data_IF_009925222345
#
_entry.id   IF_009925222345
#
_cell.length_a   1.000
_cell.length_b   1.000
_cell.length_c   1.000
_cell.angle_alpha   90.00
_cell.angle_beta   90.00
_cell.angle_gamma   90.00
#
_symmetry.space_group_name_H-M   'P 1'
#
loop_
_entity.id
_entity.type
_entity.pdbx_description
1 polymer ?
#
# COMPACT_ATOMS: atom_id res chain seq x y z
N UNK A 1 40.25 -51.67 -44.31
CA UNK A 1 40.48 -52.56 -45.33
C UNK A 1 40.77 -53.68 -45.08
N UNK A 2 40.62 -55.23 -45.56
CA UNK A 2 40.47 -56.27 -45.58
C UNK A 2 41.50 -56.45 -46.51
N UNK A 3 42.83 -57.50 -46.39
CA UNK A 3 43.27 -57.78 -47.48
C UNK A 3 44.08 -59.32 -46.50
N UNK A 4 43.02 -60.47 -46.77
CA UNK A 4 43.68 -61.84 -46.68
C UNK A 4 44.24 -62.16 -48.01
N UNK A 5 45.55 -63.13 -48.19
CA UNK A 5 46.15 -63.92 -48.84
C UNK A 5 46.66 -65.31 -48.01
N UNK A 6 45.75 -66.48 -48.58
CA UNK A 6 46.92 -67.68 -48.22
C UNK A 6 47.37 -68.45 -49.74
N UNK A 7 48.48 -69.05 -49.69
CA UNK A 7 48.83 -69.79 -50.23
C UNK A 7 50.16 -70.45 -50.49
N UNK A 8 50.76 -71.81 -50.24
CA UNK A 8 51.78 -73.09 -50.48
C UNK A 8 52.15 -73.27 -51.69
N UNK A 9 53.39 -73.08 -52.19
CA UNK A 9 54.08 -74.38 -51.18
C UNK A 9 55.35 -74.70 -52.28
N UNK A 10 56.81 -75.55 -52.14
CA UNK A 10 57.47 -76.07 -51.19
C UNK A 10 58.84 -76.31 -51.88
N UNK A 11 60.56 -76.45 -50.89
CA UNK A 11 60.92 -77.71 -51.14
C UNK A 11 61.91 -77.80 -49.95
N UNK A 12 62.20 -79.59 -50.17
CA UNK A 12 63.40 -80.43 -49.68
C UNK A 12 63.74 -80.46 -47.99
N UNK A 13 63.29 -81.15 -47.26
CA UNK A 13 64.27 -82.28 -46.80
C UNK A 13 65.66 -81.82 -46.13
N UNK A 14 66.02 -81.73 -44.63
CA UNK A 14 66.35 -82.85 -44.31
C UNK A 14 66.58 -82.28 -42.30
N UNK A 15 66.35 -83.66 -41.99
CA UNK A 15 65.89 -83.80 -40.55
C UNK A 15 66.99 -83.98 -39.67
N UNK A 16 67.56 -83.64 -38.50
CA UNK A 16 68.14 -84.68 -37.78
C UNK A 16 68.32 -82.96 -35.94
N UNK A 17 67.44 -83.06 -34.96
CA UNK A 17 67.22 -83.45 -33.34
C UNK A 17 68.00 -82.04 -32.71
N UNK A 18 67.88 -82.16 -31.56
CA UNK A 18 67.03 -80.74 -30.89
C UNK A 18 67.69 -80.11 -30.06
N UNK A 19 67.17 -79.35 -29.64
CA UNK A 19 67.10 -78.37 -28.25
C UNK A 19 68.23 -77.36 -27.60
N UNK A 20 68.47 -76.57 -27.87
CA UNK A 20 67.87 -75.53 -26.58
C UNK A 20 68.53 -74.13 -26.66
N UNK A 21 67.16 -73.12 -26.20
CA UNK A 21 68.02 -71.79 -25.96
C UNK A 21 66.71 -70.86 -26.41
N UNK A 22 65.74 -70.85 -25.30
CA UNK A 22 65.07 -69.36 -24.53
C UNK A 22 65.02 -68.31 -25.43
N UNK A 23 64.03 -67.98 -25.61
CA UNK A 23 63.78 -66.17 -25.68
C UNK A 23 63.13 -65.76 -24.61
N UNK A 24 62.81 -64.62 -23.84
CA UNK A 24 62.41 -63.61 -23.37
C UNK A 24 61.27 -63.19 -24.31
N UNK A 25 60.16 -63.56 -23.07
CA UNK A 25 58.79 -62.86 -24.06
C UNK A 25 59.00 -61.38 -23.35
N UNK A 26 59.26 -60.00 -23.42
CA UNK A 26 58.87 -59.08 -23.08
C UNK A 26 57.68 -58.44 -23.61
N UNK A 27 56.77 -59.02 -22.32
CA UNK A 27 55.43 -58.79 -22.37
C UNK A 27 55.42 -57.26 -21.91
N UNK A 28 55.17 -56.44 -23.34
CA UNK A 28 54.22 -55.26 -22.92
C UNK A 28 52.78 -55.03 -22.21
N UNK A 29 52.86 -54.59 -20.92
CA UNK A 29 51.51 -54.03 -20.39
C UNK A 29 51.44 -52.77 -20.99
N UNK A 30 50.50 -52.79 -22.15
CA UNK A 30 49.78 -51.33 -22.20
C UNK A 30 48.47 -51.54 -21.11
N UNK A 31 48.51 -50.49 -20.36
CA UNK A 31 47.65 -49.90 -19.64
C UNK A 31 46.62 -49.00 -20.09
N UNK A 32 45.77 -50.17 -20.87
CA UNK A 32 44.21 -49.16 -21.54
C UNK A 32 43.91 -48.27 -21.07
N UNK A 33 43.55 -46.88 -21.37
CA UNK A 33 42.47 -45.97 -21.03
C UNK A 33 41.19 -46.64 -21.38
N UNK A 34 40.31 -46.45 -20.38
CA UNK A 34 39.05 -47.18 -20.38
C UNK A 34 37.84 -45.83 -19.87
N UNK A 35 37.66 -45.18 -21.11
CA UNK A 35 36.44 -44.38 -20.71
C UNK A 35 35.60 -44.88 -22.30
N UNK A 36 34.78 -46.03 -21.59
CA UNK A 36 33.15 -45.99 -21.66
C UNK A 36 32.44 -45.13 -21.46
N UNK A 37 32.06 -43.81 -22.00
CA UNK A 37 30.96 -42.73 -21.55
C UNK A 37 29.90 -43.46 -22.43
N UNK A 38 29.18 -44.41 -22.41
CA UNK A 38 27.40 -44.32 -22.69
C UNK A 38 26.51 -42.94 -22.69
N UNK A 39 26.95 -42.45 -23.75
CA UNK A 39 25.81 -41.03 -23.47
C UNK A 39 24.25 -41.90 -24.00
N UNK A 40 23.08 -42.29 -22.83
CA UNK A 40 21.92 -42.63 -22.76
C UNK A 40 21.31 -41.14 -23.28
N UNK A 41 21.19 -41.03 -24.29
CA UNK A 41 19.43 -39.43 -24.11
C UNK A 41 18.46 -40.37 -23.42
N UNK A 42 18.02 -40.79 -22.47
CA UNK A 42 16.50 -40.75 -22.15
C UNK A 42 15.83 -39.27 -22.37
N UNK A 43 14.83 -39.48 -22.95
CA UNK A 43 14.21 -37.98 -23.08
C UNK A 43 13.22 -38.14 -21.79
N UNK A 44 13.25 -36.83 -21.25
CA UNK A 44 12.44 -36.26 -19.98
C UNK A 44 11.07 -36.58 -21.19
N UNK A 45 9.97 -37.84 -20.54
CA UNK A 45 8.82 -37.37 -20.80
C UNK A 45 8.31 -36.18 -19.98
N UNK A 46 8.00 -35.05 -20.45
CA UNK A 46 7.57 -33.99 -19.83
C UNK A 46 6.15 -34.69 -19.08
N UNK A 47 5.97 -34.42 -17.68
CA UNK A 47 4.35 -34.48 -16.61
C UNK A 47 4.01 -33.71 -16.69
N UNK A 48 2.84 -33.83 -17.00
CA UNK A 48 1.62 -32.87 -16.96
C UNK A 48 2.17 -32.08 -15.86
N UNK A 49 2.18 -30.93 -16.17
CA UNK A 49 2.19 -29.52 -15.46
C UNK A 49 1.61 -29.98 -14.04
N UNK A 50 1.69 -29.85 -12.87
CA UNK A 50 1.38 -30.17 -11.45
C UNK A 50 0.94 -28.37 -11.46
N UNK A 51 -0.55 -27.92 -11.09
CA UNK A 51 -1.14 -26.65 -10.85
C UNK A 51 0.41 -25.96 -9.53
N UNK A 52 0.97 -25.07 -10.49
CA UNK A 52 1.78 -23.91 -9.63
C UNK A 52 1.01 -24.32 -7.72
N UNK A 53 2.08 -24.40 -6.67
CA UNK A 53 1.48 -24.07 -5.36
C UNK A 53 0.69 -22.70 -5.16
N UNK A 54 -0.62 -22.97 -5.08
CA UNK A 54 -1.11 -21.79 -4.91
C UNK A 54 -1.08 -20.31 -3.06
N UNK A 55 -0.29 -21.24 -2.58
CA UNK A 55 0.34 -20.72 -1.40
C UNK A 55 1.02 -19.14 -1.86
N UNK A 56 0.65 -18.47 -2.18
CA UNK A 56 1.96 -16.77 -1.72
C UNK A 56 1.84 -16.81 -1.12
N UNK A 57 3.34 -16.31 -0.55
CA UNK A 57 3.89 -16.54 0.70
C UNK A 57 3.49 -15.49 1.16
N UNK A 58 3.54 -15.87 2.86
CA UNK A 58 2.66 -14.66 3.80
C UNK A 58 3.49 -13.34 3.21
N UNK A 59 1.59 -12.14 3.39
CA UNK A 59 2.28 -10.92 3.05
C UNK A 59 3.22 -10.53 4.28
N UNK A 60 3.80 -9.24 3.78
CA UNK A 60 5.13 -8.95 4.81
C UNK A 60 4.03 -8.01 5.43
N UNK A 61 4.17 -7.87 7.09
CA UNK A 61 3.60 -6.86 7.85
C UNK A 61 3.91 -5.39 7.01
N UNK A 62 2.94 -4.72 7.35
CA UNK A 62 3.18 -3.51 6.68
C UNK A 62 4.44 -2.44 7.05
N UNK A 63 4.69 -1.63 6.15
CA UNK A 63 5.90 -0.98 6.20
C UNK A 63 7.53 -2.00 6.19
N UNK A 64 7.18 -3.12 6.30
CA UNK A 64 8.74 -4.10 6.31
C UNK A 64 8.80 -4.29 4.84
N UNK A 65 10.62 -4.86 4.84
CA UNK A 65 11.01 -4.56 3.62
C UNK A 65 12.07 -6.34 3.88
N UNK A 66 12.25 -6.77 2.98
CA UNK A 66 13.43 -8.20 3.47
C UNK A 66 14.33 -7.97 2.34
N UNK A 67 15.59 -8.54 2.87
CA UNK A 67 16.81 -8.78 1.82
C UNK A 67 17.29 -9.67 2.59
N UNK A 68 18.08 -10.22 1.20
CA UNK A 68 19.10 -11.20 0.99
C UNK A 68 20.42 -11.46 1.61
N UNK A 69 20.87 -11.32 2.31
CA UNK A 69 22.39 -11.34 2.63
C UNK A 69 22.84 -12.52 2.84
N UNK A 70 24.30 -12.92 1.60
CA UNK A 70 25.38 -13.70 0.70
C UNK A 70 26.55 -13.99 2.05
N UNK A 71 26.57 -14.63 2.78
CA UNK A 71 27.88 -14.62 3.72
C UNK A 71 28.50 -15.90 3.32
N UNK A 72 30.08 -15.73 2.96
CA UNK A 72 30.56 -16.77 2.47
C UNK A 72 31.62 -17.50 3.30
N UNK A 73 31.45 -19.10 3.34
CA UNK A 73 31.54 -19.64 4.40
C UNK A 73 32.49 -20.47 3.46
N UNK A 74 34.16 -21.21 4.37
CA UNK A 74 34.93 -22.16 4.01
C UNK A 74 34.28 -23.17 4.60
N UNK A 75 34.38 -24.60 3.19
CA UNK A 75 34.30 -25.84 3.65
C UNK A 75 35.34 -26.88 3.13
N UNK A 76 35.66 -27.47 3.68
CA UNK A 76 36.79 -28.66 3.80
C UNK A 76 36.12 -29.96 2.84
N UNK A 77 36.19 -30.11 1.63
CA UNK A 77 35.70 -30.88 1.28
C UNK A 77 36.99 -32.16 0.89
N UNK A 78 36.46 -33.17 0.97
CA UNK A 78 37.24 -34.24 0.85
C UNK A 78 37.41 -35.19 0.10
N UNK A 79 38.35 -35.66 -0.86
CA UNK A 79 38.38 -36.28 -2.34
C UNK A 79 39.37 -37.18 -2.67
N UNK A 80 39.14 -38.49 -3.35
CA UNK A 80 39.92 -39.41 -3.94
C UNK A 80 40.46 -38.94 -5.17
N UNK A 81 41.85 -38.88 -5.16
CA UNK A 81 43.10 -38.93 -6.37
C UNK A 81 43.79 -40.23 -6.38
N UNK A 82 43.45 -40.68 -7.89
CA UNK A 82 43.96 -42.25 -8.17
C UNK A 82 45.34 -41.93 -8.83
N UNK A 83 46.68 -42.00 -8.04
CA UNK A 83 47.68 -41.57 -8.52
C UNK A 83 48.25 -42.97 -9.51
N UNK A 84 49.03 -42.81 -10.43
CA UNK A 84 50.04 -43.75 -11.50
C UNK A 84 51.49 -44.10 -10.46
N UNK A 85 51.34 -45.32 -10.31
CA UNK A 85 52.94 -45.49 -9.75
C UNK A 85 53.78 -46.60 -10.76
N UNK A 86 54.52 -45.99 -11.20
CA UNK A 86 55.49 -46.55 -12.12
C UNK A 86 56.53 -47.69 -11.73
N UNK A 87 57.08 -48.71 -11.46
CA UNK A 87 58.51 -49.43 -11.57
C UNK A 87 58.64 -50.14 -12.99
N UNK A 88 60.16 -50.08 -12.75
CA UNK A 88 60.78 -50.65 -14.28
C UNK A 88 60.11 -51.93 -14.71
N UNK A 89 59.00 -53.33 -14.03
CA UNK A 89 58.18 -53.92 -14.30
C UNK A 89 57.04 -54.16 -13.69
N UNK A 90 56.38 -52.76 -13.30
CA UNK A 90 54.86 -52.86 -13.46
C UNK A 90 54.36 -51.38 -13.17
N UNK A 91 53.04 -51.62 -13.58
CA UNK A 91 52.29 -50.35 -13.32
C UNK A 91 51.39 -50.39 -12.51
N UNK A 92 50.76 -49.59 -11.64
CA UNK A 92 49.80 -49.77 -10.24
C UNK A 92 49.38 -48.66 -10.18
N UNK A 93 48.20 -48.52 -9.50
CA UNK A 93 47.08 -47.33 -8.69
C UNK A 93 47.57 -47.03 -7.52
N UNK A 94 48.05 -46.45 -6.99
CA UNK A 94 47.62 -45.82 -5.69
C UNK A 94 46.51 -44.72 -5.45
N UNK A 95 44.95 -45.24 -4.57
CA UNK A 95 44.35 -44.10 -4.27
C UNK A 95 44.77 -43.56 -2.89
N UNK A 96 44.92 -41.78 -2.95
CA UNK A 96 45.19 -41.05 -2.16
C UNK A 96 44.25 -40.07 -1.78
N UNK A 97 43.93 -40.01 -0.45
CA UNK A 97 42.29 -38.74 0.41
C UNK A 97 43.35 -37.38 -0.01
N UNK A 98 42.77 -36.31 -0.17
CA UNK A 98 43.21 -35.13 -0.69
C UNK A 98 42.07 -34.65 0.16
N UNK A 99 42.06 -32.80 0.35
CA UNK A 99 41.12 -32.22 0.93
C UNK A 99 41.43 -30.82 -0.25
N UNK A 100 40.56 -30.51 -0.25
CA UNK A 100 40.52 -28.72 -0.89
C UNK A 100 39.70 -28.30 0.08
N UNK A 101 39.42 -26.91 -0.14
CA UNK A 101 39.22 -25.69 0.48
C UNK A 101 37.88 -25.27 -0.92
N UNK A 102 36.38 -25.47 -0.24
CA UNK A 102 35.14 -24.94 -1.55
C UNK A 102 34.57 -23.96 -0.32
N UNK A 103 34.75 -22.87 -1.06
CA UNK A 103 33.65 -21.43 -0.43
C UNK A 103 32.36 -21.93 -0.78
N UNK A 104 31.39 -22.11 0.06
CA UNK A 104 29.81 -22.28 -0.06
C UNK A 104 29.18 -20.64 0.53
N UNK A 105 28.48 -20.19 -0.26
CA UNK A 105 27.76 -18.87 0.33
C UNK A 105 26.00 -19.21 0.83
N UNK A 106 26.55 -19.09 2.45
CA UNK A 106 25.19 -19.15 3.10
C UNK A 106 24.58 -17.79 2.58
N UNK A 107 23.39 -18.17 2.56
CA UNK A 107 22.09 -17.32 2.23
C UNK A 107 21.35 -16.53 3.74
N UNK A 108 21.24 -15.85 3.96
CA UNK A 108 19.93 -15.42 5.41
C UNK A 108 19.40 -14.34 4.95
N UNK A 109 17.90 -14.21 5.52
CA UNK A 109 17.27 -13.24 5.30
C UNK A 109 16.84 -12.04 6.23
N UNK A 110 17.29 -10.97 6.13
CA UNK A 110 17.19 -9.98 7.29
C UNK A 110 15.91 -9.43 6.57
N UNK A 111 15.44 -8.52 7.76
CA UNK A 111 14.02 -8.00 7.70
C UNK A 111 14.50 -6.79 8.25
N UNK A 112 13.69 -5.11 7.45
CA UNK A 112 14.38 -4.08 7.75
C UNK A 112 12.93 -3.14 7.55
N UNK A 113 12.64 -1.85 8.03
CA UNK A 113 11.83 -0.80 7.60
C UNK A 113 12.48 -0.52 6.46
N UNK A 114 11.26 -0.38 5.16
CA UNK A 114 10.85 0.40 4.11
C UNK A 114 11.24 1.88 4.22
N UNK A 115 11.79 2.54 3.16
CA UNK A 115 12.46 3.74 3.13
C UNK A 115 10.71 4.71 3.71
N UNK A 116 11.17 5.75 4.45
CA UNK A 116 9.87 6.28 4.79
C UNK A 116 9.16 5.49 5.91
N UNK A 117 9.70 4.92 6.58
CA UNK A 117 9.29 3.46 7.65
C UNK A 117 10.38 4.09 8.94
N UNK A 118 10.03 3.53 10.11
CA UNK A 118 10.51 3.74 11.34
C UNK A 118 10.30 2.41 12.08
N UNK A 119 11.25 2.26 12.96
CA UNK A 119 10.99 0.88 13.78
C UNK A 119 10.63 1.18 14.96
N UNK A 120 9.73 0.86 15.59
CA UNK A 120 9.54 0.83 17.26
C UNK A 120 10.08 0.03 18.03
N UNK A 121 10.01 -1.01 17.93
CA UNK A 121 10.72 -2.21 18.65
C UNK A 121 12.40 -2.54 17.67
N UNK A 122 13.60 -2.49 18.40
CA UNK A 122 14.30 -3.11 17.90
C UNK A 122 14.87 -4.18 19.04
N UNK A 123 15.55 -5.16 17.86
CA UNK A 123 16.28 -6.54 18.61
C UNK A 123 15.26 -7.54 18.39
N UNK A 124 14.43 -7.61 17.91
CA UNK A 124 13.77 -8.90 17.14
C UNK A 124 13.82 -8.71 15.65
N UNK A 125 13.73 -10.54 15.28
CA UNK A 125 13.94 -10.56 13.76
C UNK A 125 12.93 -9.93 12.97
N UNK A 126 11.75 -9.59 13.68
CA UNK A 126 10.62 -8.94 12.58
C UNK A 126 10.71 -8.04 13.43
N UNK A 127 11.18 -6.80 12.40
CA UNK A 127 10.67 -5.49 13.06
C UNK A 127 8.85 -4.91 13.07
N UNK A 128 8.74 -4.19 13.64
CA UNK A 128 7.47 -3.45 13.53
C UNK A 128 7.32 -2.16 13.09
N UNK A 129 7.38 -1.53 12.05
CA UNK A 129 7.39 -0.24 10.84
C UNK A 129 6.45 0.47 11.27
N UNK A 130 6.40 1.89 11.39
CA UNK A 130 5.48 2.87 11.28
C UNK A 130 5.86 4.06 10.11
N UNK A 131 5.28 4.44 9.32
CA UNK A 131 5.01 5.24 8.54
C UNK A 131 5.71 6.40 8.97
N UNK A 132 6.62 7.42 8.63
CA UNK A 132 7.12 8.43 9.00
C UNK A 132 6.65 9.65 7.83
N UNK A 133 5.93 10.58 8.60
CA UNK A 133 5.16 12.12 8.27
C UNK A 133 5.81 13.18 8.62
N UNK A 134 6.54 13.78 7.75
CA UNK A 134 7.47 15.09 7.70
C UNK A 134 6.91 16.24 8.45
N UNK A 135 5.84 16.37 8.16
CA UNK A 135 4.58 17.17 8.19
C UNK A 135 3.75 16.41 8.98
N UNK A 136 3.86 17.16 10.43
CA UNK A 136 2.50 16.22 11.46
C UNK A 136 1.44 16.77 10.74
N UNK A 137 0.39 15.25 11.21
CA UNK A 137 -0.95 15.06 10.54
C UNK A 137 -1.75 15.22 11.66
N UNK A 138 -2.57 16.01 11.70
CA UNK A 138 -3.48 16.80 12.58
C UNK A 138 -5.17 16.47 12.09
N UNK A 139 -5.70 16.10 13.26
CA UNK A 139 -6.52 15.57 13.32
C UNK A 139 -6.59 14.19 12.21
N UNK A 140 -5.67 13.21 11.60
CA UNK A 140 -5.30 12.70 10.92
C UNK A 140 -4.41 11.57 11.45
N UNK A 141 -4.07 10.51 11.03
CA UNK A 141 -3.23 9.47 11.20
C UNK A 141 -2.31 9.19 10.09
N UNK A 142 -0.89 9.30 10.06
CA UNK A 142 0.06 8.83 9.27
C UNK A 142 0.11 7.30 8.93
N UNK A 143 -0.11 6.61 7.64
CA UNK A 143 -0.74 6.06 6.92
C UNK A 143 0.15 5.50 6.21
N UNK A 144 0.93 6.27 5.03
CA UNK A 144 1.91 6.18 4.43
C UNK A 144 2.94 7.18 4.77
N UNK A 145 4.17 7.05 3.93
CA UNK A 145 5.30 8.02 4.67
C UNK A 145 4.41 9.30 3.73
N UNK A 146 4.56 10.44 4.38
CA UNK A 146 4.13 11.35 3.95
C UNK A 146 2.30 11.57 3.35
N UNK A 147 1.48 10.42 4.26
CA UNK A 147 0.20 10.66 3.90
C UNK A 147 -0.75 10.53 4.99
N UNK A 148 -1.46 11.11 4.99
CA UNK A 148 -2.48 11.36 6.42
C UNK A 148 -3.70 11.09 6.37
N UNK A 149 -4.13 10.02 6.28
CA UNK A 149 -5.82 9.36 6.91
C UNK A 149 -6.78 10.40 7.59
N UNK A 150 -7.78 11.23 7.65
CA UNK A 150 -8.59 11.87 8.43
C UNK A 150 -8.91 10.53 9.77
N UNK A 151 -8.99 11.50 10.95
CA UNK A 151 -9.36 10.44 12.08
C UNK A 151 -11.25 10.09 11.92
N UNK A 152 -11.58 9.07 12.18
CA UNK A 152 -13.30 9.34 11.92
C UNK A 152 -13.71 10.24 12.70
N UNK A 153 -14.54 11.11 12.04
CA UNK A 153 -15.50 12.21 12.76
C UNK A 153 -14.90 13.57 11.60
N UNK A 154 -13.67 13.58 11.41
CA UNK A 154 -12.74 14.04 10.18
C UNK A 154 -12.56 13.77 8.61
N UNK A 155 -13.10 14.87 7.80
CA UNK A 155 -13.51 14.91 6.74
C UNK A 155 -12.79 15.06 5.76
N UNK A 156 -13.05 16.94 6.04
CA UNK A 156 -13.02 18.01 5.16
C UNK A 156 -11.82 18.33 5.44
N UNK A 157 -10.97 18.11 4.32
CA UNK A 157 -9.10 18.03 4.17
C UNK A 157 -9.17 19.72 4.19
N UNK A 158 -8.12 20.35 5.25
CA UNK A 158 -7.88 21.80 4.94
C UNK A 158 -6.45 21.80 4.08
N UNK A 159 -5.95 20.78 4.55
CA UNK A 159 -4.53 20.49 4.19
C UNK A 159 -4.36 19.13 3.21
N UNK A 160 -3.57 18.96 2.71
CA UNK A 160 -3.17 16.98 2.91
C UNK A 160 -2.89 16.88 4.05
N UNK A 161 -1.80 17.46 5.21
CA UNK A 161 -1.75 16.99 6.59
C UNK A 161 -2.77 17.73 7.89
N UNK A 162 -3.86 18.34 7.68
CA UNK A 162 -5.25 18.87 8.59
C UNK A 162 -6.39 18.58 7.88
N UNK A 163 -7.01 17.96 9.18
CA UNK A 163 -9.14 17.23 8.90
C UNK A 163 -9.49 18.36 9.41
N UNK A 164 -10.47 18.90 9.55
CA UNK A 164 -11.83 19.62 9.99
C UNK A 164 -12.92 18.54 10.36
N UNK A 165 -13.22 18.38 11.30
CA UNK A 165 -14.27 17.28 12.14
C UNK A 165 -15.84 17.48 10.93
N UNK A 166 -16.06 16.68 10.98
CA UNK A 166 -17.21 16.94 9.99
C UNK A 166 -18.51 16.20 10.81
N UNK A 167 -19.42 16.90 11.41
CA UNK A 167 -20.78 17.36 12.14
C UNK A 167 -22.16 16.51 11.05
N UNK A 168 -22.63 15.69 11.80
CA UNK A 168 -23.92 14.85 11.27
C UNK A 168 -24.86 15.27 12.07
N UNK A 169 -26.49 15.61 11.57
CA UNK A 169 -25.93 16.73 10.74
C UNK A 169 -25.39 18.11 10.53
N UNK A 170 -25.46 18.29 9.32
CA UNK A 170 -23.79 19.45 8.93
C UNK A 170 -24.51 20.58 9.30
N UNK A 171 -23.41 21.49 10.52
CA UNK A 171 -23.97 23.04 10.85
C UNK A 171 -24.52 23.70 9.57
N UNK A 172 -24.96 24.49 9.88
CA UNK A 172 -25.37 26.29 9.33
C UNK A 172 -25.08 27.22 9.70
N UNK A 173 -24.51 27.93 9.49
CA UNK A 173 -23.99 29.26 10.19
C UNK A 173 -23.22 28.94 11.03
N UNK A 174 -22.49 28.00 11.40
CA UNK A 174 -21.87 27.70 12.59
C UNK A 174 -20.68 26.43 11.98
N UNK A 175 -19.53 26.82 12.97
CA UNK A 175 -18.38 25.88 12.66
C UNK A 175 -18.65 24.58 13.55
N UNK A 176 -18.40 23.49 13.18
CA UNK A 176 -18.22 21.96 13.49
C UNK A 176 -17.12 22.50 14.40
N UNK A 177 -17.53 21.14 15.42
CA UNK A 177 -16.43 20.87 16.24
C UNK A 177 -16.23 19.65 16.61
N UNK A 178 -15.74 19.44 17.67
CA UNK A 178 -15.43 17.50 18.03
C UNK A 178 -16.77 17.37 18.68
N UNK A 179 -17.15 16.06 18.74
CA UNK A 179 -18.68 15.16 19.05
C UNK A 179 -19.80 15.75 18.09
N UNK A 180 -20.34 16.09 17.63
CA UNK A 180 -21.16 16.46 16.38
C UNK A 180 -21.46 17.89 17.19
N UNK A 181 -20.64 18.86 17.52
CA UNK A 181 -21.10 20.53 18.31
C UNK A 181 -21.13 21.57 17.44
N UNK A 182 -21.93 22.31 17.26
CA UNK A 182 -22.17 23.35 16.39
C UNK A 182 -21.85 24.47 17.22
N UNK A 183 -20.76 25.54 16.98
CA UNK A 183 -20.58 26.58 17.25
C UNK A 183 -21.28 27.99 16.33
N UNK A 184 -21.71 28.67 16.78
CA UNK A 184 -22.41 29.47 16.21
C UNK A 184 -21.42 30.83 15.71
N UNK A 185 -21.36 31.30 14.43
CA UNK A 185 -20.64 32.36 14.06
C UNK A 185 -21.48 33.51 14.73
N UNK A 186 -20.50 34.69 14.74
CA UNK A 186 -20.54 36.12 15.35
C UNK A 186 -21.96 36.52 15.07
N UNK A 187 -22.94 36.84 15.83
CA UNK A 187 -24.24 37.76 15.53
C UNK A 187 -25.05 36.42 15.11
N UNK A 188 -24.47 35.03 15.17
CA UNK A 188 -25.91 34.12 15.44
C UNK A 188 -26.18 33.20 16.54
N UNK A 189 -27.37 32.83 16.94
CA UNK A 189 -27.51 32.40 17.64
C UNK A 189 -27.94 30.77 17.89
N UNK A 190 -27.84 29.89 18.94
CA UNK A 190 -28.50 28.70 17.94
C UNK A 190 -29.79 28.44 18.25
N UNK A 191 -30.53 27.80 17.44
CA UNK A 191 -31.95 27.72 16.67
C UNK A 191 -32.63 26.83 17.86
N UNK A 192 -33.80 26.67 18.45
CA UNK A 192 -34.13 26.18 19.77
C UNK A 192 -34.97 24.91 19.41
N UNK A 193 -35.35 24.86 18.07
CA UNK A 193 -35.89 23.25 17.10
C UNK A 193 -34.67 22.64 16.38
N UNK A 194 -34.06 23.13 16.62
CA UNK A 194 -32.60 22.56 15.53
C UNK A 194 -30.88 23.13 16.24
N UNK A 195 -30.59 22.10 16.96
CA UNK A 195 -29.25 22.23 17.24
C UNK A 195 -28.02 22.37 16.33
N UNK A 196 -28.37 22.33 15.24
CA UNK A 196 -27.02 22.15 14.07
C UNK A 196 -27.33 23.56 13.60
N UNK A 197 -28.25 24.13 13.62
CA UNK A 197 -28.69 25.33 13.08
C UNK A 197 -28.37 26.84 13.64
N UNK A 198 -27.70 27.54 13.50
CA UNK A 198 -27.72 28.69 14.00
C UNK A 198 -28.31 29.81 13.33
N UNK A 199 -29.65 30.91 13.19
CA UNK A 199 -30.08 31.58 13.54
C UNK A 199 -29.60 33.27 13.52
N UNK A 200 -29.92 33.94 12.65
CA UNK A 200 -29.57 35.19 13.30
C UNK A 200 -29.97 35.68 14.39
N UNK A 201 -29.25 36.81 15.40
CA UNK A 201 -29.57 37.55 16.16
C UNK A 201 -29.27 38.75 16.10
N UNK A 202 -30.43 39.63 16.30
CA UNK A 202 -30.94 40.92 15.94
C UNK A 202 -30.48 41.69 17.88
N UNK A 203 -29.88 42.58 17.98
CA UNK A 203 -29.75 42.89 19.73
C UNK A 203 -30.96 43.26 20.01
N UNK A 204 -31.86 43.83 19.53
CA UNK A 204 -33.13 44.76 19.33
C UNK A 204 -34.29 43.83 18.63
N UNK A 205 -35.78 43.41 18.99
CA UNK A 205 -36.65 42.83 18.43
C UNK A 205 -36.91 42.81 17.39
N UNK A 206 -37.46 41.99 16.57
CA UNK A 206 -38.00 42.96 14.88
C UNK A 206 -38.97 42.76 14.77
N UNK A 207 -40.30 44.02 15.35
CA UNK A 207 -41.36 44.09 15.49
C UNK A 207 -42.29 43.88 13.94
N UNK A 208 -43.34 42.77 13.99
CA UNK A 208 -43.92 42.11 12.90
C UNK A 208 -42.50 41.82 11.70
N UNK A 209 -41.28 41.49 12.33
CA UNK A 209 -40.66 41.19 10.89
C UNK A 209 -39.81 40.07 12.12
N UNK A 210 -38.82 40.05 11.23
CA UNK A 210 -37.54 38.75 11.38
C UNK A 210 -36.18 39.55 11.51
N UNK A 211 -35.20 38.66 11.94
CA UNK A 211 -33.92 39.00 11.52
C UNK A 211 -33.46 38.36 10.75
N UNK A 212 -33.24 38.78 9.31
CA UNK A 212 -32.81 38.65 8.09
C UNK A 212 -30.71 38.15 8.18
N UNK A 213 -30.30 39.05 8.88
CA UNK A 213 -28.83 38.82 9.17
C UNK A 213 -28.60 39.60 10.55
N UNK A 214 -27.45 39.32 11.12
CA UNK A 214 -26.96 39.70 12.34
C UNK A 214 -27.36 41.24 12.69
N UNK A 215 -28.02 42.20 13.53
CA UNK A 215 -28.41 42.97 13.60
C UNK A 215 -29.30 44.09 12.41
N UNK A 216 -29.57 42.99 11.50
CA UNK A 216 -30.50 43.88 10.56
C UNK A 216 -32.22 43.10 10.37
N UNK A 217 -33.34 43.91 10.48
CA UNK A 217 -34.59 43.14 10.49
C UNK A 217 -34.88 42.88 9.10
N UNK A 218 -35.71 41.83 8.81
CA UNK A 218 -36.20 42.04 7.49
C UNK A 218 -37.69 42.42 7.70
N UNK A 219 -38.53 42.56 7.13
CA UNK A 219 -40.21 42.60 7.32
C UNK A 219 -41.03 41.54 6.99
N UNK A 220 -42.05 41.20 7.17
CA UNK A 220 -43.11 40.28 6.84
C UNK A 220 -43.77 41.23 5.57
N UNK A 221 -44.61 39.91 4.63
CA UNK A 221 -45.29 40.16 3.88
C UNK A 221 -46.59 41.38 4.12
N UNK A 222 -45.88 42.42 3.38
CA UNK A 222 -47.41 43.43 3.35
C UNK A 222 -46.82 44.22 4.47
N UNK A 223 -45.61 44.16 5.04
CA UNK A 223 -44.93 45.61 5.92
C UNK A 223 -43.55 46.05 4.85
N UNK A 224 -43.50 47.66 5.78
CA UNK A 224 -42.04 47.60 5.23
C UNK A 224 -41.42 48.90 6.24
N UNK A 225 -39.91 48.67 6.20
CA UNK A 225 -39.49 48.86 7.35
C UNK A 225 -39.40 50.31 7.90
N UNK A 226 -39.67 50.82 9.10
CA UNK A 226 -39.87 52.33 9.25
C UNK A 226 -38.06 52.64 9.62
N UNK A 227 -37.84 54.11 9.72
CA UNK A 227 -36.72 55.06 9.74
C UNK A 227 -35.92 54.25 10.92
N UNK A 228 -36.29 53.87 11.91
CA UNK A 228 -35.88 53.59 13.19
C UNK A 228 -35.30 51.89 12.57
N UNK A 229 -35.17 51.07 12.16
CA UNK A 229 -35.02 49.95 11.18
C UNK A 229 -35.00 48.76 12.22
N UNK A 230 -36.05 49.17 13.25
CA UNK A 230 -36.05 47.35 14.00
C UNK A 230 -38.00 47.48 13.86
N UNK A 231 -38.80 48.06 13.51
CA UNK A 231 -39.87 48.16 12.99
C UNK A 231 -40.68 48.18 11.60
N UNK A 232 -41.53 46.97 11.69
CA UNK A 232 -42.31 47.10 10.16
C UNK A 232 -43.18 47.74 10.20
N UNK A 233 -43.69 48.61 9.97
CA UNK A 233 -45.32 49.14 9.68
C UNK A 233 -46.06 48.77 8.18
N UNK A 234 -47.21 48.11 8.48
CA UNK A 234 -48.12 47.95 7.48
C UNK A 234 -48.24 49.01 6.47
N UNK A 235 -48.33 47.79 4.96
CA UNK A 235 -48.52 48.41 4.07
C UNK A 235 -50.01 48.64 3.34
N UNK A 236 -50.65 49.68 3.11
CA UNK A 236 -51.84 49.74 2.69
C UNK A 236 -52.01 49.87 1.16
N UNK A 237 -52.59 48.97 0.18
CA UNK A 237 -52.61 49.09 -1.20
C UNK A 237 -53.22 50.71 -1.66
N UNK A 238 -53.99 51.07 -0.84
CA UNK A 238 -54.26 52.58 -1.07
C UNK A 238 -54.46 53.74 0.18
N UNK A 239 -53.63 54.66 0.19
CA UNK A 239 -53.47 55.59 1.35
C UNK A 239 -54.91 55.45 2.08
N UNK A 240 -55.02 55.51 3.24
CA UNK A 240 -55.66 55.40 4.13
C UNK A 240 -55.90 57.32 4.52
N UNK A 241 -56.91 58.03 3.85
CA UNK A 241 -57.41 59.52 3.96
C UNK A 241 -58.21 59.23 5.01
N UNK A 242 -57.28 60.38 6.05
CA UNK A 242 -57.61 60.73 7.50
C UNK A 242 -57.74 59.33 8.51
N UNK A 243 -57.16 58.91 8.18
CA UNK A 243 -56.60 57.23 9.11
C UNK A 243 -55.34 56.73 9.07
N UNK A 244 -54.86 55.91 10.01
CA UNK A 244 -53.05 55.30 9.69
C UNK A 244 -53.59 53.68 9.32
N UNK A 245 -52.73 53.40 8.71
CA UNK A 245 -52.61 51.57 8.27
C UNK A 245 -52.17 51.19 9.60
N UNK A 246 -53.41 50.60 10.26
CA UNK A 246 -52.82 49.22 11.58
C UNK A 246 -52.97 47.92 11.00
N UNK A 247 -53.12 47.26 10.21
CA UNK A 247 -52.70 46.46 9.73
C UNK A 247 -52.76 46.18 8.15
N UNK A 248 -52.28 45.03 7.06
CA UNK A 248 -52.06 45.34 6.12
C UNK A 248 -53.47 45.65 4.90
N UNK A 249 -53.94 46.37 4.26
CA UNK A 249 -54.94 47.29 3.51
C UNK A 249 -55.82 47.10 4.68
N UNK A 250 -55.84 47.70 5.95
CA UNK A 250 -56.86 47.64 6.96
C UNK A 250 -56.73 49.00 7.53
N UNK A 251 -57.61 50.06 7.30
CA UNK A 251 -56.87 51.46 7.84
C UNK A 251 -58.16 51.79 9.06
N UNK A 252 -57.46 52.42 10.19
CA UNK A 252 -58.31 53.04 11.64
C UNK A 252 -57.82 54.49 11.14
N UNK A 253 -59.75 54.84 11.60
CA UNK A 253 -59.93 56.15 11.54
C UNK A 253 -58.63 56.84 12.38
N UNK A 254 -58.54 58.47 12.08
CA UNK A 254 -57.92 58.93 12.79
C UNK A 254 -59.51 59.89 14.26
N UNK A 255 -58.77 60.13 14.91
CA UNK A 255 -59.65 60.77 16.42
C UNK A 255 -60.43 61.93 15.53
N UNK A 256 -61.88 61.88 15.62
CA UNK A 256 -63.04 62.58 14.92
C UNK A 256 -63.18 62.26 13.18
N UNK A 257 -62.52 61.24 13.05
CA UNK A 257 -63.06 60.75 11.69
C UNK A 257 -64.11 59.35 11.81
N UNK A 258 -64.64 59.06 11.28
CA UNK A 258 -65.49 57.47 11.29
C UNK A 258 -65.89 56.80 9.68
N UNK A 259 -65.67 56.27 9.27
CA UNK A 259 -65.45 55.17 7.91
C UNK A 259 -67.22 55.43 7.20
N UNK A 260 -67.20 56.13 6.05
CA UNK A 260 -68.43 56.09 5.55
C UNK A 260 -69.09 55.08 5.41
N UNK A 261 -70.22 54.71 6.22
CA UNK A 261 -71.18 53.63 5.92
C UNK A 261 -71.97 53.79 3.88
N UNK A 262 -70.91 52.59 3.02
CA UNK A 262 -71.65 52.42 2.25
C UNK A 262 -73.43 51.94 2.26
N UNK A 263 -73.80 52.76 1.46
CA UNK A 263 -75.69 52.30 1.30
C UNK A 263 -75.24 51.55 0.24
N UNK A 264 -75.74 50.04 0.73
CA UNK A 264 -75.93 49.16 -1.07
C UNK A 264 -77.29 49.74 -1.34
N UNK A 265 -77.13 50.03 -2.49
CA UNK A 265 -78.26 50.73 -3.59
C UNK A 265 -78.43 49.79 -4.52
#
# INVERSE_FOLDING_TARGET
LIGVSVSSRPTSEASVTPNMMIYWVVSAILCSEGVVAHIQFDGYLEDPLEPLPTDAPPALPAGVCERKRVTPRSEVERYTEKKRCRTYESCWYRTVQKTRTRVVFDTHTEYHCCPGYQALAVGVSMPTCEPICTISCVNAQCVAPGECECLPGFGTKISDHVCKPVCNPECINADCVEDNQCTCWTGFKRDEDQSHKCSPHCSHECVDGYCAKPETCACNASYSLSSNGTVCEPVCTFPCVNGRCVAPDVCECLPGFRKKKKKIT
#
